data_IF_619386155339
#
_entry.id   IF_619386155339
#
_cell.length_a   1.000
_cell.length_b   1.000
_cell.length_c   1.000
_cell.angle_alpha   90.00
_cell.angle_beta   90.00
_cell.angle_gamma   90.00
#
_symmetry.space_group_name_H-M   'P 1'
#
loop_
_entity.id
_entity.type
_entity.pdbx_description
1 polymer ?
#
# COMPACT_ATOMS: atom_id res chain seq x y z
N UNK A 1 -11.13 28.27 8.18
CA UNK A 1 -11.54 28.09 9.55
C UNK A 1 -11.66 26.43 9.97
N UNK A 2 -10.97 26.33 10.96
CA UNK A 2 -11.07 24.52 11.44
C UNK A 2 -12.97 24.14 11.54
N UNK A 3 -13.00 22.88 10.65
CA UNK A 3 -14.37 22.49 10.56
C UNK A 3 -14.39 21.96 12.04
N UNK A 4 -15.58 22.17 12.64
CA UNK A 4 -16.53 21.55 13.80
C UNK A 4 -15.90 20.38 14.13
N UNK A 5 -15.33 19.82 15.01
CA UNK A 5 -15.21 18.23 14.98
C UNK A 5 -16.58 17.56 14.98
N UNK A 6 -16.35 16.26 13.46
CA UNK A 6 -17.45 15.82 13.71
C UNK A 6 -17.03 14.23 13.64
N UNK A 7 -17.46 13.27 13.24
CA UNK A 7 -17.06 11.71 13.50
C UNK A 7 -18.56 10.93 12.67
N UNK A 8 -18.36 10.16 11.52
CA UNK A 8 -19.14 10.04 11.10
C UNK A 8 -20.33 8.61 12.09
N UNK A 9 -21.36 8.39 11.81
CA UNK A 9 -22.54 8.27 12.72
C UNK A 9 -22.10 6.54 12.20
N UNK A 10 -21.77 6.16 10.67
CA UNK A 10 -21.82 4.57 10.09
C UNK A 10 -20.49 3.61 10.55
N UNK A 11 -19.65 5.02 10.65
CA UNK A 11 -17.98 4.14 10.65
C UNK A 11 -17.49 5.08 11.65
N UNK A 12 -16.17 5.03 11.82
CA UNK A 12 -15.34 5.89 12.59
C UNK A 12 -14.29 7.01 12.08
N UNK A 13 -14.70 7.34 10.64
CA UNK A 13 -13.84 8.47 10.47
C UNK A 13 -14.50 9.80 10.28
N UNK A 14 -13.70 10.71 11.19
CA UNK A 14 -13.70 12.20 11.24
C UNK A 14 -12.92 13.28 10.65
N UNK A 15 -13.43 14.39 11.43
CA UNK A 15 -12.90 15.42 10.68
C UNK A 15 -11.55 15.82 10.16
N UNK A 16 -10.63 15.23 10.83
CA UNK A 16 -9.19 15.01 10.36
C UNK A 16 -8.79 14.48 9.33
N UNK A 17 -9.84 14.13 8.46
CA UNK A 17 -9.39 14.38 6.93
C UNK A 17 -10.23 15.59 6.92
N UNK A 18 -9.56 16.65 6.11
CA UNK A 18 -10.22 17.75 5.75
C UNK A 18 -10.63 17.66 4.45
N UNK A 19 -10.80 16.88 3.46
CA UNK A 19 -12.05 16.76 2.76
C UNK A 19 -13.06 15.99 2.96
N UNK A 20 -13.63 15.56 4.37
CA UNK A 20 -14.57 14.79 4.80
C UNK A 20 -15.78 15.54 4.17
N UNK A 21 -16.85 14.85 4.00
CA UNK A 21 -17.61 15.36 3.96
C UNK A 21 -19.05 14.52 4.38
N UNK A 22 -20.22 15.29 5.12
CA UNK A 22 -21.42 14.17 5.44
C UNK A 22 -22.79 14.86 4.94
N UNK A 23 -23.37 13.52 5.28
CA UNK A 23 -25.39 13.56 4.91
C UNK A 23 -25.97 14.39 6.00
N UNK A 24 -27.09 14.76 5.97
CA UNK A 24 -27.83 15.08 6.81
C UNK A 24 -27.83 13.96 8.22
N UNK A 25 -27.47 12.38 7.49
CA UNK A 25 -27.90 11.70 8.65
C UNK A 25 -26.08 11.56 9.58
N UNK A 26 -25.70 12.36 8.98
CA UNK A 26 -23.82 12.55 9.52
C UNK A 26 -23.44 11.70 9.41
N UNK A 27 -23.48 10.50 8.23
CA UNK A 27 -23.25 9.31 7.33
C UNK A 27 -21.75 9.86 6.20
N UNK A 28 -20.62 10.20 6.50
CA UNK A 28 -19.31 10.29 5.69
C UNK A 28 -19.66 9.93 4.24
N UNK A 29 -19.01 10.92 3.71
CA UNK A 29 -19.23 10.09 2.10
C UNK A 29 -19.01 8.91 1.52
N UNK A 30 -17.49 8.67 2.30
CA UNK A 30 -16.62 7.39 1.87
C UNK A 30 -18.01 6.40 2.46
N UNK A 31 -18.50 6.44 3.58
CA UNK A 31 -19.27 5.14 3.88
C UNK A 31 -20.44 5.21 2.33
N UNK A 32 -21.00 5.63 1.90
CA UNK A 32 -22.08 6.29 0.62
C UNK A 32 -21.47 5.75 -0.42
N UNK A 33 -19.84 6.02 -1.07
CA UNK A 33 -19.08 5.53 -2.02
C UNK A 33 -19.08 4.28 -2.14
N UNK A 34 -19.19 3.33 -0.81
CA UNK A 34 -18.38 2.43 -0.75
C UNK A 34 -19.78 1.10 -0.71
N UNK A 35 -20.87 1.74 -0.45
CA UNK A 35 -22.17 1.17 -0.57
C UNK A 35 -22.64 1.39 -2.17
N UNK A 36 -22.43 2.22 -2.63
CA UNK A 36 -22.45 2.20 -4.36
C UNK A 36 -22.07 1.65 -4.96
N UNK A 37 -20.05 1.68 -4.68
CA UNK A 37 -19.37 0.81 -5.40
C UNK A 37 -19.52 -0.85 -5.36
N UNK A 38 -20.50 -1.10 -3.59
CA UNK A 38 -20.48 -2.58 -3.31
C UNK A 38 -21.71 -3.13 -4.30
N UNK A 39 -23.08 -2.25 -4.40
CA UNK A 39 -23.93 -2.19 -5.29
C UNK A 39 -24.32 -2.91 -6.92
N UNK A 40 -22.72 -2.19 -6.90
CA UNK A 40 -22.38 -2.49 -8.51
C UNK A 40 -21.67 -3.61 -8.52
N UNK A 41 -21.02 -3.80 -7.75
CA UNK A 41 -19.99 -4.97 -7.46
C UNK A 41 -20.55 -6.47 -8.06
N UNK A 42 -19.59 -7.18 -9.25
CA UNK A 42 -20.40 -8.69 -8.99
C UNK A 42 -20.19 -9.29 -7.72
N UNK A 43 -20.99 -10.33 -7.51
CA UNK A 43 -20.52 -11.23 -6.29
C UNK A 43 -21.21 -12.67 -6.83
N UNK A 44 -20.92 -13.66 -5.89
CA UNK A 44 -21.61 -15.22 -6.17
C UNK A 44 -21.34 -15.90 -7.33
N UNK A 45 -21.87 -16.34 -8.12
CA UNK A 45 -22.25 -17.20 -9.16
C UNK A 45 -21.33 -16.26 -10.16
N UNK A 46 -21.75 -15.22 -10.51
CA UNK A 46 -20.83 -14.06 -11.53
C UNK A 46 -19.90 -13.30 -11.34
N UNK A 47 -18.95 -13.36 -10.33
CA UNK A 47 -17.79 -13.16 -9.39
C UNK A 47 -16.59 -14.44 -9.75
N UNK A 48 -17.72 -15.67 -9.34
CA UNK A 48 -16.88 -16.74 -9.55
C UNK A 48 -16.94 -16.99 -11.50
N UNK A 49 -17.55 -17.22 -12.17
CA UNK A 49 -17.03 -17.03 -13.43
C UNK A 49 -16.59 -16.30 -14.43
N UNK A 50 -16.15 -15.05 -13.25
CA UNK A 50 -15.54 -13.86 -14.13
C UNK A 50 -14.18 -14.62 -13.42
N UNK A 51 -14.09 -15.02 -12.36
CA UNK A 51 -12.37 -15.28 -11.78
C UNK A 51 -12.10 -16.24 -12.98
N UNK A 52 -12.83 -17.06 -13.01
CA UNK A 52 -12.43 -18.56 -13.79
C UNK A 52 -11.92 -17.88 -15.68
N UNK A 53 -12.83 -17.23 -15.84
CA UNK A 53 -12.50 -16.49 -17.30
C UNK A 53 -10.80 -15.63 -16.73
N UNK A 54 -10.94 -15.34 -16.04
CA UNK A 54 -9.61 -14.28 -16.19
C UNK A 54 -8.24 -15.83 -16.15
N UNK A 55 -8.36 -16.11 -15.24
CA UNK A 55 -7.55 -17.04 -14.90
C UNK A 55 -6.87 -17.95 -16.29
N UNK A 56 -8.01 -18.26 -16.84
CA UNK A 56 -7.84 -19.20 -18.21
C UNK A 56 -7.20 -18.14 -19.16
N UNK A 57 -7.93 -16.78 -18.96
CA UNK A 57 -7.15 -16.08 -20.06
C UNK A 57 -5.35 -15.45 -19.40
N UNK A 58 -5.36 -15.87 -18.21
CA UNK A 58 -3.47 -15.71 -17.43
C UNK A 58 -2.92 -16.80 -17.92
N UNK A 59 -3.42 -18.04 -17.98
CA UNK A 59 -3.20 -19.67 -18.50
C UNK A 59 -2.63 -19.31 -19.92
N UNK A 60 -3.53 -18.67 -21.05
CA UNK A 60 -3.06 -18.44 -22.20
C UNK A 60 -2.45 -17.64 -22.37
N UNK A 61 -2.14 -16.22 -22.06
CA UNK A 61 -0.72 -15.81 -21.61
C UNK A 61 0.98 -15.60 -21.47
N UNK A 62 0.88 -16.84 -21.06
CA UNK A 62 2.05 -17.45 -20.86
C UNK A 62 3.05 -17.98 -22.32
N UNK A 63 4.12 -16.91 -21.70
CA UNK A 63 5.47 -16.86 -22.81
C UNK A 63 6.62 -18.34 -22.23
N UNK A 64 6.32 -18.20 -21.13
CA UNK A 64 7.92 -18.98 -20.51
C UNK A 64 7.15 -19.72 -19.40
N UNK A 65 8.20 -19.29 -18.18
CA UNK A 65 7.79 -20.63 -17.17
C UNK A 65 6.93 -20.20 -16.22
N UNK A 66 6.80 -18.35 -16.28
CA UNK A 66 5.35 -18.04 -15.46
C UNK A 66 4.18 -16.98 -16.21
N UNK A 67 3.04 -17.22 -15.52
CA UNK A 67 2.28 -16.56 -16.01
C UNK A 67 1.53 -15.58 -15.35
N UNK A 68 1.88 -15.27 -14.19
CA UNK A 68 1.18 -14.08 -13.38
C UNK A 68 3.00 -13.24 -12.59
N UNK A 69 2.73 -12.32 -11.87
CA UNK A 69 3.55 -12.09 -10.81
C UNK A 69 2.95 -11.71 -10.11
N UNK A 70 3.04 -12.28 -8.38
CA UNK A 70 2.64 -11.94 -7.33
C UNK A 70 3.59 -10.88 -6.43
N UNK A 71 2.83 -9.61 -6.01
CA UNK A 71 4.30 -9.34 -5.17
C UNK A 71 3.90 -9.57 -3.33
N UNK A 72 5.02 -10.30 -2.85
CA UNK A 72 5.20 -11.11 -1.43
C UNK A 72 5.64 -10.20 -0.59
N UNK A 73 4.86 -9.10 0.04
CA UNK A 73 5.50 -8.42 1.46
C UNK A 73 5.39 -9.46 2.71
N UNK A 74 5.11 -10.83 2.61
CA UNK A 74 4.85 -10.86 4.20
C UNK A 74 3.02 -10.54 4.91
N UNK A 75 2.58 -10.06 4.31
CA UNK A 75 1.38 -9.43 4.76
C UNK A 75 0.26 -10.56 4.79
N UNK A 76 -1.32 -10.39 5.48
CA UNK A 76 -1.79 -11.43 5.20
C UNK A 76 -2.57 -11.44 3.68
N UNK A 77 -2.87 -10.18 2.98
CA UNK A 77 -3.24 -9.85 1.52
C UNK A 77 -2.36 -10.55 1.03
N UNK A 78 -1.33 -10.15 0.72
CA UNK A 78 0.07 -11.01 -0.04
C UNK A 78 0.14 -12.69 0.11
N UNK A 79 -0.06 -13.00 1.26
CA UNK A 79 0.25 -14.67 1.45
C UNK A 79 -1.10 -15.36 0.76
N UNK A 80 -2.31 -14.68 1.24
CA UNK A 80 -3.45 -15.39 0.51
C UNK A 80 -3.14 -15.37 -0.86
N UNK A 81 -3.02 -14.34 -1.62
CA UNK A 81 -3.22 -14.09 -3.15
C UNK A 81 -2.21 -14.62 -3.43
N UNK A 82 -0.74 -14.65 -3.23
CA UNK A 82 0.10 -16.34 -3.42
C UNK A 82 -0.60 -17.74 -3.36
N UNK A 83 -1.09 -17.96 -2.30
CA UNK A 83 -2.31 -18.98 -2.01
C UNK A 83 -3.19 -19.74 -3.42
N UNK A 84 -4.45 -18.19 -3.69
CA UNK A 84 -5.12 -18.46 -4.21
C UNK A 84 -4.70 -18.88 -5.76
N UNK A 85 -3.57 -17.88 -6.14
CA UNK A 85 -2.85 -18.20 -7.30
C UNK A 85 -2.47 -19.64 -7.91
N UNK A 86 -1.90 -20.00 -6.51
CA UNK A 86 -1.66 -22.01 -6.37
C UNK A 86 -3.00 -22.43 -6.93
N UNK A 87 -3.53 -22.36 -6.08
CA UNK A 87 -5.12 -22.55 -6.09
C UNK A 87 -5.90 -22.83 -7.24
N UNK A 88 -5.51 -21.78 -8.20
CA UNK A 88 -6.48 -22.11 -9.15
C UNK A 88 -5.44 -22.66 -10.27
N UNK A 89 -4.44 -22.90 -10.43
CA UNK A 89 -3.24 -23.81 -10.83
C UNK A 89 -2.69 -22.37 -12.16
N UNK A 90 -2.56 -21.45 -11.53
CA UNK A 90 -1.25 -20.16 -11.87
C UNK A 90 0.03 -20.59 -11.43
N UNK A 91 0.88 -20.09 -12.40
CA UNK A 91 2.41 -20.48 -12.04
C UNK A 91 2.73 -18.80 -11.83
N UNK A 92 2.71 -18.90 -10.79
CA UNK A 92 3.31 -17.07 -10.33
C UNK A 92 4.60 -17.50 -9.96
N UNK A 93 5.77 -15.85 -10.61
CA UNK A 93 6.84 -15.90 -9.89
C UNK A 93 6.71 -14.75 -8.75
N UNK A 94 6.61 -15.49 -7.57
CA UNK A 94 6.64 -14.62 -6.26
C UNK A 94 7.68 -13.58 -6.18
N UNK A 95 7.33 -12.18 -6.22
CA UNK A 95 8.71 -10.78 -6.06
C UNK A 95 8.91 -10.52 -4.90
N UNK A 96 9.51 -10.60 -3.90
CA UNK A 96 9.49 -9.56 -3.06
C UNK A 96 10.95 -8.49 -3.33
N UNK A 97 10.89 -6.92 -2.80
CA UNK A 97 11.26 -5.81 -2.68
C UNK A 97 11.83 -5.44 -1.26
N UNK A 98 13.01 -5.88 -1.17
CA UNK A 98 13.62 -5.14 -0.02
C UNK A 98 14.43 -3.83 0.40
N UNK A 99 13.31 -3.01 1.01
CA UNK A 99 14.52 -1.49 1.13
C UNK A 99 14.79 -1.41 2.33
N UNK A 100 14.73 -1.88 3.32
CA UNK A 100 15.76 -2.07 4.16
C UNK A 100 15.01 -2.49 5.64
N UNK A 101 13.78 -2.54 5.48
CA UNK A 101 12.85 -2.13 6.86
C UNK A 101 11.90 -3.31 7.28
N UNK A 102 12.30 -4.61 6.37
CA UNK A 102 11.45 -6.10 6.92
C UNK A 102 11.78 -6.35 8.14
N UNK A 103 10.33 -6.37 8.72
CA UNK A 103 10.40 -7.51 10.20
C UNK A 103 11.24 -8.82 10.01
N UNK A 104 11.58 -9.92 11.05
CA UNK A 104 11.85 -10.75 11.14
C UNK A 104 10.78 -11.82 10.52
N UNK A 105 9.42 -11.20 11.51
CA UNK A 105 8.04 -12.14 11.13
C UNK A 105 8.02 -11.97 9.29
N UNK A 106 7.78 -10.63 8.82
CA UNK A 106 7.78 -10.68 7.16
C UNK A 106 8.76 -11.30 6.46
N UNK A 107 9.81 -11.65 6.74
CA UNK A 107 10.66 -12.76 6.05
C UNK A 107 10.33 -14.10 6.18
N UNK A 108 10.14 -15.02 7.77
CA UNK A 108 9.40 -15.76 7.78
C UNK A 108 8.39 -16.15 7.13
N UNK A 109 7.01 -15.24 7.49
CA UNK A 109 6.22 -15.48 6.65
C UNK A 109 6.32 -16.03 4.95
N UNK A 110 7.14 -14.69 4.10
CA UNK A 110 7.21 -14.84 2.96
C UNK A 110 8.06 -16.54 2.63
N UNK A 111 9.10 -16.74 3.29
CA UNK A 111 9.44 -18.13 3.22
C UNK A 111 8.50 -18.95 3.22
N UNK A 112 8.01 -19.26 4.48
CA UNK A 112 7.64 -20.23 4.61
C UNK A 112 5.86 -19.97 4.01
N UNK A 113 5.50 -19.19 3.45
CA UNK A 113 4.56 -19.25 1.86
C UNK A 113 4.87 -19.87 0.87
N UNK A 114 5.83 -19.22 0.23
CA UNK A 114 6.48 -19.54 -1.15
C UNK A 114 7.05 -21.08 -1.00
N UNK A 115 7.78 -21.51 0.19
CA UNK A 115 8.45 -22.97 -0.03
C UNK A 115 7.11 -24.15 -0.01
N UNK A 116 6.18 -23.41 0.78
CA UNK A 116 4.84 -24.68 0.97
C UNK A 116 3.97 -24.61 -0.13
N UNK A 117 4.06 -23.58 -0.72
CA UNK A 117 3.25 -23.03 -2.04
C UNK A 117 4.05 -23.99 -3.07
N UNK A 118 5.09 -24.01 -3.27
CA UNK A 118 6.36 -24.23 -4.25
C UNK A 118 6.16 -23.64 -5.18
N UNK A 119 6.80 -22.20 -4.60
CA UNK A 119 6.38 -21.09 -6.01
C UNK A 119 8.15 -20.72 -5.59
N UNK A 120 8.33 -20.05 -6.63
CA UNK A 120 9.75 -19.48 -7.00
C UNK A 120 9.72 -18.25 -6.36
N UNK A 121 10.82 -17.83 -5.63
CA UNK A 121 10.40 -15.92 -5.26
C UNK A 121 12.16 -15.00 -5.44
N UNK A 122 11.58 -14.61 -6.31
CA UNK A 122 12.98 -13.61 -6.29
C UNK A 122 13.00 -12.21 -5.75
N UNK A 123 14.13 -11.82 -4.65
CA UNK A 123 14.31 -10.89 -4.18
C UNK A 123 14.81 -9.79 -4.58
N UNK A 124 14.40 -8.47 -4.50
CA UNK A 124 14.75 -7.75 -5.48
C UNK A 124 15.49 -6.45 -4.00
N UNK A 125 16.81 -6.46 -3.68
CA UNK A 125 17.35 -5.60 -2.76
C UNK A 125 17.78 -3.83 -3.47
N UNK A 126 16.81 -3.16 -2.76
CA UNK A 126 17.06 -1.78 -3.37
C UNK A 126 18.58 -1.14 -2.51
N UNK A 127 19.09 -0.56 -3.31
CA UNK A 127 20.49 0.11 -2.45
C UNK A 127 20.26 1.06 -1.17
N UNK A 128 20.67 0.33 -0.11
CA UNK A 128 20.30 1.02 0.99
C UNK A 128 20.59 2.47 0.80
N UNK A 129 21.76 3.22 0.33
CA UNK A 129 22.05 4.31 0.84
C UNK A 129 21.29 5.17 -0.03
N UNK A 130 21.29 4.85 -1.41
CA UNK A 130 19.82 5.73 -1.63
C UNK A 130 18.51 5.59 -1.38
N UNK A 131 17.99 4.54 -0.74
CA UNK A 131 16.38 4.92 -0.37
C UNK A 131 16.74 5.26 0.67
N UNK A 132 17.74 5.32 1.69
CA UNK A 132 18.04 6.21 2.95
C UNK A 132 17.98 7.51 2.81
N UNK A 133 18.55 7.83 1.62
CA UNK A 133 18.43 9.52 1.74
C UNK A 133 17.21 10.02 1.44
N UNK A 134 16.88 9.17 0.20
CA UNK A 134 15.15 9.26 -0.29
C UNK A 134 14.42 9.58 0.96
N UNK A 135 14.59 8.16 1.70
CA UNK A 135 13.41 8.61 2.76
C UNK A 135 13.75 9.63 3.82
N UNK A 136 15.37 10.07 4.31
CA UNK A 136 15.79 11.28 5.06
C UNK A 136 15.19 12.58 4.20
N UNK A 137 15.25 12.51 2.60
CA UNK A 137 14.50 13.73 1.70
C UNK A 137 13.26 13.84 2.38
N UNK A 138 12.16 13.02 2.28
CA UNK A 138 10.67 13.02 2.76
C UNK A 138 10.31 13.44 4.02
N UNK A 139 10.90 13.46 5.60
CA UNK A 139 10.82 13.52 6.37
C UNK A 139 11.77 15.36 6.40
N UNK A 140 12.83 15.32 5.90
CA UNK A 140 13.46 16.80 5.73
C UNK A 140 11.95 17.74 5.12
N UNK A 141 11.59 17.25 4.18
CA UNK A 141 10.63 17.95 3.30
C UNK A 141 9.11 17.96 4.11
N UNK A 142 8.58 17.13 5.01
CA UNK A 142 7.97 17.39 6.11
C UNK A 142 6.50 16.88 5.41
N UNK A 143 6.22 15.99 4.50
CA UNK A 143 5.38 15.56 3.20
C UNK A 143 4.25 14.66 4.40
N UNK A 144 3.02 14.63 4.60
CA UNK A 144 2.41 13.19 5.25
C UNK A 144 3.01 12.04 4.57
N UNK A 145 3.05 11.59 3.47
CA UNK A 145 3.34 10.24 2.82
C UNK A 145 4.85 9.98 2.71
N UNK A 146 4.88 9.38 3.67
CA UNK A 146 7.23 9.32 4.26
C UNK A 146 7.26 7.72 3.49
N UNK A 147 6.24 6.88 2.87
CA UNK A 147 6.76 5.54 2.63
C UNK A 147 6.50 5.81 1.16
N UNK A 148 6.24 6.61 0.01
CA UNK A 148 6.25 6.38 -1.29
C UNK A 148 7.56 5.95 -1.66
N UNK A 149 8.80 6.74 -0.91
CA UNK A 149 10.31 5.89 -1.64
C UNK A 149 10.42 4.27 -1.86
N UNK A 150 9.62 3.80 -0.64
CA UNK A 150 9.83 2.27 -0.70
C UNK A 150 8.21 1.73 -1.84
N UNK A 151 7.41 2.26 -1.69
CA UNK A 151 6.11 2.06 -2.57
C UNK A 151 6.45 2.18 -3.81
N UNK A 152 7.63 3.60 -4.25
CA UNK A 152 7.59 3.40 -5.97
C UNK A 152 8.47 2.27 -6.08
N UNK A 153 9.54 2.05 -5.27
CA UNK A 153 10.36 1.04 -5.46
C UNK A 153 9.49 -0.22 -5.94
N UNK A 154 8.79 -0.67 -4.53
CA UNK A 154 8.04 -1.69 -5.05
C UNK A 154 7.32 -2.01 -6.39
N UNK A 155 6.67 -0.84 -6.86
CA UNK A 155 6.21 -0.63 -8.23
C UNK A 155 6.79 -0.90 -9.35
N UNK A 156 7.82 0.51 -9.46
CA UNK A 156 8.82 -0.25 -10.06
C UNK A 156 9.99 -1.59 -10.32
N UNK A 157 9.66 -1.63 -9.55
CA UNK A 157 10.70 -3.24 -9.58
C UNK A 157 9.92 -4.41 -10.02
N UNK A 158 8.63 -4.46 -9.74
CA UNK A 158 7.73 -5.56 -9.53
C UNK A 158 7.60 -4.98 -11.02
N UNK A 159 7.25 -3.96 -11.60
CA UNK A 159 7.64 -3.93 -13.27
C UNK A 159 7.94 -3.82 -13.87
N UNK A 160 9.75 -3.44 -14.08
CA UNK A 160 10.92 -3.79 -14.88
C UNK A 160 10.77 -5.34 -14.84
N UNK A 161 10.44 -6.40 -13.57
CA UNK A 161 10.60 -7.69 -13.68
C UNK A 161 9.40 -8.51 -14.68
N UNK A 162 8.38 -8.02 -14.51
CA UNK A 162 7.36 -8.34 -15.84
C UNK A 162 7.78 -8.34 -16.49
N UNK A 163 8.33 -7.03 -17.32
CA UNK A 163 8.77 -6.71 -18.56
C UNK A 163 10.16 -7.92 -18.95
N UNK A 164 10.88 -7.78 -17.94
CA UNK A 164 12.26 -8.94 -17.99
C UNK A 164 11.61 -10.48 -18.39
N UNK A 165 10.25 -10.76 -17.40
CA UNK A 165 10.24 -12.39 -17.94
C UNK A 165 8.82 -12.60 -18.82
N UNK A 166 8.67 -10.98 -19.24
CA UNK A 166 7.70 -11.12 -20.26
C UNK A 166 5.99 -11.92 -19.95
N UNK A 167 5.94 -11.49 -18.57
CA UNK A 167 4.56 -11.40 -17.91
C UNK A 167 3.85 -10.53 -18.04
N UNK A 168 2.65 -10.49 -18.32
CA UNK A 168 1.28 -9.52 -18.68
C UNK A 168 0.87 -9.28 -17.57
N UNK A 169 0.35 -10.26 -16.47
CA UNK A 169 -0.41 -10.02 -15.19
C UNK A 169 0.48 -10.36 -14.00
N UNK A 170 0.03 -9.02 -13.17
CA UNK A 170 0.20 -9.25 -11.82
C UNK A 170 -1.53 -9.20 -11.29
N UNK A 171 -0.79 -10.04 -9.90
CA UNK A 171 -1.62 -10.79 -9.15
C UNK A 171 -2.14 -9.66 -7.64
N UNK A 172 -2.81 -8.76 -7.39
CA UNK A 172 -2.75 -7.77 -6.60
C UNK A 172 -3.72 -8.20 -5.24
N UNK A 173 -2.95 -7.80 -4.21
CA UNK A 173 -3.83 -8.30 -2.65
C UNK A 173 -4.85 -6.52 -2.61
N UNK A 174 -4.96 -5.61 -3.10
CA UNK A 174 -5.57 -4.66 -3.18
C UNK A 174 -7.01 -5.23 -3.25
N UNK A 175 -7.95 -4.83 -2.29
CA UNK A 175 -9.36 -5.50 -2.90
C UNK A 175 -10.29 -4.21 -1.83
N UNK A 176 -11.71 -4.18 -2.50
CA UNK A 176 -12.63 -2.62 -1.85
C UNK A 176 -13.00 -3.80 -0.26
N UNK A 177 -12.78 -4.72 -0.14
CA UNK A 177 -13.25 -4.70 1.54
C UNK A 177 -12.62 -4.57 2.23
N UNK A 178 -11.36 -4.04 2.47
CA UNK A 178 -9.85 -3.90 3.18
C UNK A 178 -9.31 -2.84 2.84
N UNK A 179 -9.27 -1.80 1.58
CA UNK A 179 -8.85 -1.14 1.59
C UNK A 179 -9.52 0.25 0.31
N UNK A 180 -10.58 0.09 0.58
CA UNK A 180 -11.70 0.97 -0.05
C UNK A 180 -11.36 2.57 0.64
N UNK A 181 -11.56 2.83 1.78
CA UNK A 181 -11.90 3.63 2.25
C UNK A 181 -10.19 4.11 2.81
N UNK A 182 -9.97 5.49 1.88
CA UNK A 182 -8.33 6.13 2.75
C UNK A 182 -8.47 7.50 2.64
N UNK A 183 -8.68 8.44 3.14
CA UNK A 183 -8.36 9.65 2.55
C UNK A 183 -7.01 10.05 1.90
N UNK A 184 -7.87 10.94 1.09
CA UNK A 184 -6.60 11.77 -0.13
C UNK A 184 -5.51 12.61 0.55
N UNK A 185 -5.93 13.35 1.90
CA UNK A 185 -5.13 13.84 2.62
C UNK A 185 -3.63 13.21 3.54
N UNK A 186 -4.23 11.54 3.62
CA UNK A 186 -3.37 10.86 4.58
C UNK A 186 -2.37 10.12 4.01
N UNK A 187 -2.53 9.96 2.33
CA UNK A 187 -1.59 9.80 1.22
C UNK A 187 -1.47 9.85 0.42
N UNK A 188 -0.07 9.73 -0.58
CA UNK A 188 -0.04 9.96 -1.86
C UNK A 188 0.53 9.21 -2.70
N UNK A 189 0.20 9.07 -3.95
CA UNK A 189 0.52 8.63 -4.84
C UNK A 189 1.64 8.13 -5.37
N UNK A 190 2.58 7.07 -4.81
CA UNK A 190 3.90 6.50 -5.04
C UNK A 190 4.15 6.48 -6.18
N UNK A 191 3.12 6.84 -7.34
CA UNK A 191 3.82 6.47 -8.64
C UNK A 191 3.91 7.81 -9.51
N UNK A 192 3.74 8.65 -8.91
CA UNK A 192 4.74 10.39 -9.07
C UNK A 192 5.96 10.01 -9.16
N UNK A 193 6.66 10.47 -10.22
CA UNK A 193 7.68 10.49 -9.94
C UNK A 193 8.91 11.90 -10.09
N UNK A 194 7.63 12.69 -11.06
CA UNK A 194 8.00 14.39 -10.81
C UNK A 194 8.56 14.51 -9.06
N UNK A 195 7.53 14.29 -8.04
CA UNK A 195 7.49 14.49 -7.06
C UNK A 195 8.72 14.09 -6.35
N UNK A 196 9.00 12.54 -6.53
CA UNK A 196 10.05 11.75 -5.94
C UNK A 196 11.35 12.40 -6.05
N UNK A 197 11.36 13.06 -7.16
CA UNK A 197 12.72 13.45 -7.98
C UNK A 197 12.78 14.89 -7.41
N UNK A 198 11.88 15.85 -7.54
CA UNK A 198 11.99 17.15 -6.98
C UNK A 198 12.01 17.09 -5.09
N UNK A 199 11.56 16.61 -4.56
CA UNK A 199 12.06 16.22 -3.15
C UNK A 199 13.47 16.38 -2.86
N UNK A 200 13.75 15.16 -3.74
CA UNK A 200 15.06 14.69 -3.68
C UNK A 200 16.01 15.74 -4.00
N UNK A 201 16.11 16.12 -5.03
CA UNK A 201 16.46 17.94 -5.66
C UNK A 201 16.67 17.85 -4.02
N UNK A 202 15.91 18.95 -3.43
CA UNK A 202 15.79 19.63 -2.48
C UNK A 202 16.53 19.81 -1.38
N UNK A 203 16.56 18.29 -0.91
CA UNK A 203 16.26 17.84 0.80
C UNK A 203 17.49 16.04 0.55
N UNK A 204 17.97 15.99 -0.37
CA UNK A 204 18.21 14.39 -0.65
C UNK A 204 20.08 14.84 -1.05
N UNK A 205 21.09 14.03 -0.90
CA UNK A 205 22.49 14.32 -0.73
C UNK A 205 23.21 12.72 -1.63
N UNK A 206 22.18 12.01 -1.91
CA UNK A 206 23.08 10.91 -2.41
C UNK A 206 22.15 10.86 -3.70
N UNK A 207 23.03 11.15 -4.77
CA UNK A 207 22.67 10.86 -6.73
C UNK A 207 21.74 9.10 -6.29
N UNK A 208 20.86 9.34 -7.09
CA UNK A 208 19.75 8.26 -6.96
C UNK A 208 20.13 6.89 -8.67
N UNK A 209 21.41 6.59 -8.74
CA UNK A 209 21.79 5.47 -9.69
C UNK A 209 21.33 4.00 -10.29
N UNK A 210 21.23 3.22 -8.71
CA UNK A 210 20.31 2.09 -8.68
C UNK A 210 19.16 1.99 -8.30
N UNK A 211 18.18 3.35 -7.55
CA UNK A 211 16.89 3.38 -7.29
C UNK A 211 16.35 3.20 -8.81
N UNK A 212 15.49 1.81 -8.68
CA UNK A 212 14.42 1.57 -9.71
C UNK A 212 13.67 2.77 -9.80
N UNK A 213 13.00 3.66 -10.80
CA UNK A 213 12.36 4.28 -11.40
C UNK A 213 11.08 4.35 -12.44
N UNK A 214 9.90 5.00 -11.80
CA UNK A 214 8.96 4.23 -12.58
C UNK A 214 8.10 5.81 -13.17
N UNK A 215 8.50 6.60 -14.38
CA UNK A 215 8.07 8.02 -15.18
C UNK A 215 6.43 7.60 -15.25
N UNK A 216 5.39 7.93 -14.51
CA UNK A 216 4.13 8.12 -15.55
C UNK A 216 4.12 7.42 -16.85
N UNK A 217 4.52 8.18 -17.57
CA UNK A 217 4.67 7.98 -19.10
C UNK A 217 5.33 6.23 -19.38
N UNK A 218 6.16 5.70 -18.53
CA UNK A 218 6.71 4.73 -18.83
C UNK A 218 5.54 3.86 -18.70
N UNK A 219 4.72 3.63 -17.32
CA UNK A 219 3.76 3.37 -16.43
C UNK A 219 2.27 3.03 -17.52
N UNK A 220 2.06 4.41 -17.76
CA UNK A 220 0.97 4.32 -18.89
C UNK A 220 1.16 4.41 -19.78
N UNK A 221 2.05 4.80 -20.88
CA UNK A 221 2.20 4.07 -22.33
C UNK A 221 2.82 2.53 -22.16
N UNK A 222 3.93 2.80 -22.15
CA UNK A 222 4.87 1.34 -21.59
C UNK A 222 4.60 0.25 -21.55
N UNK A 223 3.99 0.20 -20.27
CA UNK A 223 4.01 -1.22 -19.74
C UNK A 223 2.45 -1.12 -20.19
N UNK A 224 1.45 -0.50 -20.74
CA UNK A 224 -0.02 -0.53 -20.60
C UNK A 224 0.18 -1.47 -21.82
N UNK A 225 0.48 -0.96 -22.92
CA UNK A 225 0.10 -1.09 -24.48
C UNK A 225 1.25 -1.76 -25.35
N UNK A 226 2.62 -1.51 -24.59
CA UNK A 226 3.93 -2.71 -25.38
C UNK A 226 3.77 -3.64 -24.65
N UNK A 227 3.84 -3.83 -23.33
CA UNK A 227 3.77 -5.23 -22.10
C UNK A 227 2.47 -5.67 -22.23
N UNK A 228 1.67 -4.85 -22.14
CA UNK A 228 0.34 -5.19 -22.38
C UNK A 228 0.22 -5.68 -20.19
N UNK A 229 1.21 -4.90 -19.50
CA UNK A 229 0.49 -5.73 -18.41
C UNK A 229 -0.61 -4.91 -18.20
N UNK A 230 -1.21 -5.87 -16.90
CA UNK A 230 -2.25 -5.62 -16.59
C UNK A 230 -2.48 -6.44 -14.50
N UNK A 231 -2.91 -5.41 -13.71
CA UNK A 231 -3.17 -5.89 -12.68
C UNK A 231 -4.64 -6.62 -12.21
N UNK A 232 -4.54 -7.78 -11.82
CA UNK A 232 -6.04 -8.15 -11.72
C UNK A 232 -6.21 -8.42 -9.92
N UNK A 233 -6.98 -7.94 -9.33
CA UNK A 233 -7.57 -7.85 -8.06
C UNK A 233 -8.35 -9.01 -7.68
N UNK A 234 -7.62 -10.03 -7.57
CA UNK A 234 -8.15 -11.85 -7.43
C UNK A 234 -8.88 -11.57 -5.94
N UNK A 235 -8.53 -10.53 -4.94
CA UNK A 235 -9.36 -10.95 -3.59
C UNK A 235 -10.84 -10.46 -3.83
N UNK A 236 -11.38 -10.15 -5.06
CA UNK A 236 -12.57 -8.81 -5.28
C UNK A 236 -13.34 -9.56 -5.52
N UNK A 237 -13.07 -11.20 -6.07
CA UNK A 237 -13.59 -12.48 -7.02
C UNK A 237 -13.93 -13.22 -6.31
N UNK A 238 -13.89 -13.52 -5.22
CA UNK A 238 -13.81 -14.33 -3.86
C UNK A 238 -14.57 -14.31 -2.40
N UNK A 239 -14.79 -15.16 -1.36
CA UNK A 239 -15.28 -14.56 -0.31
C UNK A 239 -14.15 -13.68 0.62
N UNK A 240 -13.81 -12.93 0.84
CA UNK A 240 -12.64 -12.35 2.00
C UNK A 240 -13.07 -11.92 3.03
N UNK A 241 -12.79 -12.54 4.16
CA UNK A 241 -13.04 -11.86 5.43
C UNK A 241 -11.48 -11.88 6.20
N UNK A 242 -11.13 -10.97 6.55
CA UNK A 242 -9.60 -10.94 6.59
C UNK A 242 -9.35 -12.04 8.26
N UNK A 243 -10.14 -12.09 9.21
CA UNK A 243 -9.79 -13.23 10.30
C UNK A 243 -9.81 -14.35 9.97
N UNK A 244 -10.66 -14.78 8.83
CA UNK A 244 -10.76 -16.36 8.29
C UNK A 244 -9.87 -16.36 7.47
N UNK A 245 -9.24 -15.25 6.88
CA UNK A 245 -8.16 -15.66 5.83
C UNK A 245 -6.78 -15.50 6.73
N UNK A 246 -6.75 -15.07 7.86
CA UNK A 246 -5.12 -15.19 9.17
C UNK A 246 -5.64 -16.59 9.63
N UNK A 247 -6.29 -16.67 10.07
CA UNK A 247 -6.63 -18.44 10.57
C UNK A 247 -6.16 -19.09 9.23
N UNK A 248 -6.55 -19.12 8.08
CA UNK A 248 -6.27 -19.98 6.97
C UNK A 248 -5.15 -20.14 6.86
N UNK A 249 -4.03 -19.13 6.77
CA UNK A 249 -2.90 -19.16 6.17
C UNK A 249 -1.72 -19.02 7.43
N UNK A 250 -2.48 -18.90 8.88
CA UNK A 250 -1.85 -19.53 10.22
C UNK A 250 -1.64 -21.12 10.33
N UNK A 251 -2.65 -21.73 9.94
CA UNK A 251 -3.03 -22.91 10.11
C UNK A 251 -1.75 -23.62 8.84
N UNK A 252 -2.29 -23.43 7.53
CA UNK A 252 -2.35 -23.89 6.22
C UNK A 252 -0.65 -23.35 6.00
N UNK A 253 -0.24 -21.89 5.74
CA UNK A 253 0.95 -21.63 5.22
C UNK A 253 2.24 -20.92 6.77
N UNK A 254 2.02 -21.91 7.53
CA UNK A 254 2.55 -21.44 8.82
C UNK A 254 2.87 -19.78 8.59
N UNK A 255 1.91 -19.00 8.81
CA UNK A 255 1.99 -17.24 8.58
C UNK A 255 1.74 -16.96 10.54
N UNK A 256 2.53 -16.08 10.37
CA UNK A 256 2.75 -15.60 12.20
C UNK A 256 2.09 -14.26 11.74
N UNK A 257 1.36 -13.99 13.02
CA UNK A 257 1.05 -12.49 13.15
C UNK A 257 1.76 -11.52 13.79
N UNK A 258 1.82 -10.37 12.94
CA UNK A 258 2.85 -8.85 13.38
C UNK A 258 2.09 -8.13 13.53
N UNK A 259 1.25 -8.24 13.83
CA UNK A 259 0.31 -7.33 14.89
C UNK A 259 -0.72 -6.25 14.25
N UNK A 260 -0.40 -4.73 13.87
CA UNK A 260 -0.87 -3.88 13.19
C UNK A 260 -1.22 -4.20 11.66
N UNK A 261 -1.84 -3.30 11.11
CA UNK A 261 -2.34 -3.68 9.46
C UNK A 261 -0.79 -3.13 9.38
N UNK A 262 0.09 -3.28 8.42
CA UNK A 262 1.37 -3.26 7.58
C UNK A 262 2.79 -2.86 8.33
N UNK A 263 2.29 -3.84 9.59
CA UNK A 263 3.20 -3.70 10.59
C UNK A 263 4.63 -5.21 10.20
N UNK A 264 4.36 -5.86 8.92
CA UNK A 264 5.54 -6.01 8.50
C UNK A 264 6.77 -5.66 7.99
N UNK A 265 6.14 -4.16 8.24
CA UNK A 265 7.48 -3.61 7.67
C UNK A 265 7.34 -2.73 8.85
N UNK A 266 9.08 -2.11 9.57
CA UNK A 266 9.28 -1.66 10.33
C UNK A 266 9.07 -0.02 10.35
N UNK A 267 9.58 0.16 8.66
CA UNK A 267 9.13 1.78 8.48
C UNK A 267 8.08 2.17 8.77
N UNK A 268 6.84 1.28 7.90
CA UNK A 268 5.24 1.93 7.76
C UNK A 268 4.78 1.98 9.44
N UNK A 269 5.27 0.79 9.52
CA UNK A 269 4.84 0.88 11.60
C UNK A 269 5.10 2.16 12.18
N UNK A 270 6.61 2.48 12.43
CA UNK A 270 6.41 3.81 13.04
C UNK A 270 6.53 4.75 12.18
N UNK A 271 6.34 5.10 11.08
CA UNK A 271 5.37 5.96 9.52
C UNK A 271 3.80 6.37 10.30
N UNK A 272 3.03 5.51 10.61
CA UNK A 272 2.06 5.32 10.54
C UNK A 272 1.16 5.00 11.83
N UNK A 273 1.80 5.19 13.43
CA UNK A 273 1.83 4.80 14.23
C UNK A 273 2.51 5.77 15.27
N UNK A 274 3.34 6.64 14.83
CA UNK A 274 4.09 7.74 15.76
C UNK A 274 3.99 9.33 14.20
N UNK A 275 4.43 9.17 13.50
CA UNK A 275 4.94 10.29 12.69
C UNK A 275 3.68 10.69 12.55
N UNK A 276 2.89 9.89 11.52
CA UNK A 276 1.08 10.57 11.45
C UNK A 276 0.49 11.21 12.01
N UNK A 277 0.05 10.69 13.36
CA UNK A 277 -0.92 10.74 14.48
C UNK A 277 0.01 12.02 15.31
N UNK A 278 1.21 12.06 15.41
CA UNK A 278 1.93 13.40 16.07
C UNK A 278 2.35 14.23 15.24
N UNK A 279 2.25 14.01 14.15
CA UNK A 279 2.90 15.40 13.33
C UNK A 279 1.84 16.22 12.65
N UNK A 280 1.06 15.35 12.07
CA UNK A 280 -0.49 15.96 11.36
C UNK A 280 -1.70 15.22 11.69
N UNK A 281 -1.99 14.86 13.03
CA UNK A 281 -2.99 14.24 13.42
C UNK A 281 -4.02 13.32 12.66
N UNK A 282 -3.04 12.51 12.11
CA UNK A 282 -3.35 11.73 11.17
C UNK A 282 -3.77 10.36 11.44
N UNK A 283 -4.32 9.54 11.97
CA UNK A 283 -4.57 7.96 12.50
C UNK A 283 -4.96 7.75 11.25
N UNK A 284 -4.29 6.14 10.74
CA UNK A 284 -4.61 5.64 9.58
C UNK A 284 -5.59 4.49 10.00
N UNK A 285 -5.32 4.29 11.31
CA UNK A 285 -6.03 3.00 11.76
C UNK A 285 -7.94 3.44 11.55
N UNK A 286 -8.33 4.63 11.65
CA UNK A 286 -9.31 4.45 11.50
C UNK A 286 -9.99 4.47 9.96
N UNK A 287 -9.41 4.55 9.03
CA UNK A 287 -9.76 4.31 7.78
C UNK A 287 -9.58 3.01 7.87
N UNK A 288 -8.20 2.25 8.40
CA UNK A 288 -8.22 0.69 8.15
C UNK A 288 -9.97 0.04 8.74
N UNK A 289 -10.04 0.25 9.89
CA UNK A 289 -11.37 -0.19 10.85
C UNK A 289 -12.75 0.12 10.11
N UNK A 290 -12.47 1.53 9.67
CA UNK A 290 -13.37 1.98 8.70
C UNK A 290 -13.91 1.06 7.52
N UNK A 291 -13.27 0.52 7.07
CA UNK A 291 -13.19 -0.51 6.02
C UNK A 291 -14.03 -1.69 6.75
N UNK A 292 -13.30 -2.48 7.39
CA UNK A 292 -14.19 -3.10 8.05
C UNK A 292 -15.22 -3.34 8.78
N UNK A 293 -15.71 -2.20 9.22
CA UNK A 293 -17.01 -1.91 9.48
C UNK A 293 -17.87 -1.49 8.39
N UNK A 294 -17.82 -1.10 7.28
CA UNK A 294 -18.07 -0.77 5.94
C UNK A 294 -18.68 -2.20 5.33
N UNK A 295 -17.48 -3.09 5.21
CA UNK A 295 -17.61 -4.28 4.79
C UNK A 295 -18.46 -5.30 5.89
N UNK A 296 -18.76 -4.93 6.69
CA UNK A 296 -19.16 -5.75 7.93
C UNK A 296 -18.70 -6.80 8.78
N UNK A 297 -17.40 -6.59 8.89
CA UNK A 297 -16.60 -7.44 9.60
C UNK A 297 -16.04 -6.88 10.80
N UNK A 298 -16.59 -6.01 11.28
CA UNK A 298 -16.46 -5.36 12.93
C UNK A 298 -17.65 -4.34 12.68
N UNK A 299 -17.84 -4.65 14.24
CA UNK A 299 -18.62 -3.09 14.92
C UNK A 299 -18.33 -2.37 15.15
N UNK A 300 -18.84 -1.36 15.02
CA UNK A 300 -18.40 0.77 15.15
C UNK A 300 -17.98 0.52 16.88
N UNK A 301 -18.57 -0.12 17.81
CA UNK A 301 -18.17 -0.63 18.59
C UNK A 301 -16.71 -0.98 19.55
N UNK A 302 -16.56 -1.90 18.32
CA UNK A 302 -15.13 -2.63 18.60
C UNK A 302 -14.18 -1.79 18.07
N UNK A 303 -14.03 -1.08 17.03
CA UNK A 303 -13.53 -0.01 16.45
C UNK A 303 -13.06 1.19 16.75
N UNK A 304 -14.01 1.24 18.00
CA UNK A 304 -13.55 2.20 18.68
C UNK A 304 -12.96 1.77 19.99
N UNK A 305 -12.86 0.66 20.54
CA UNK A 305 -12.40 0.15 21.57
C UNK A 305 -10.79 -0.25 21.29
N UNK A 306 -10.97 -0.60 20.16
CA UNK A 306 -9.64 -0.91 19.43
C UNK A 306 -8.71 0.45 19.18
N UNK A 307 -9.11 1.31 18.76
CA UNK A 307 -8.65 2.76 18.90
C UNK A 307 -8.11 3.54 20.13
N UNK A 308 -8.65 2.93 21.29
CA UNK A 308 -8.14 3.10 22.23
C UNK A 308 -6.83 2.13 22.93
N UNK A 309 -6.53 1.33 21.81
CA UNK A 309 -5.83 0.32 22.26
C UNK A 309 -4.43 1.70 21.76
N UNK A 310 -3.51 1.91 22.23
CA UNK A 310 -1.66 2.38 21.84
C UNK A 310 -1.34 1.50 21.07
N UNK A 311 -0.68 1.62 19.63
CA UNK A 311 0.10 1.06 18.51
C UNK A 311 1.11 0.42 18.84
N UNK A 312 1.50 1.20 20.10
CA UNK A 312 2.93 0.87 21.04
C UNK A 312 2.72 0.45 22.46
N UNK A 313 3.59 -0.38 23.02
CA UNK A 313 3.44 -0.16 24.41
C UNK A 313 4.63 1.05 24.87
N UNK A 314 4.48 1.29 26.29
CA UNK A 314 5.29 2.25 26.98
C UNK A 314 6.93 2.03 26.69
N UNK A 315 7.21 0.93 26.32
CA UNK A 315 8.88 1.14 26.27
C UNK A 315 9.29 0.84 24.74
N UNK A 316 8.08 0.31 23.69
CA UNK A 316 8.36 -0.06 22.99
C UNK A 316 8.92 1.33 21.32
N UNK A 317 7.94 2.47 21.69
CA UNK A 317 8.06 3.81 21.12
C UNK A 317 9.31 4.32 21.09
N UNK A 318 10.10 4.78 22.71
CA UNK A 318 11.20 5.37 22.62
C UNK A 318 12.37 4.57 22.08
N UNK A 319 12.22 2.84 22.18
CA UNK A 319 12.99 1.91 21.02
C UNK A 319 13.25 2.04 19.78
N UNK A 320 11.98 1.85 19.21
CA UNK A 320 11.72 1.98 17.98
C UNK A 320 12.24 3.23 17.18
N UNK A 321 11.97 4.20 17.98
CA UNK A 321 12.49 6.08 17.60
C UNK A 321 13.90 6.23 17.48
N UNK A 322 14.55 5.23 18.58
CA UNK A 322 16.12 5.52 18.58
C UNK A 322 16.66 4.54 17.21
N UNK A 323 16.11 3.16 17.29
CA UNK A 323 16.45 2.69 16.03
C UNK A 323 16.03 3.84 14.65
N UNK A 324 15.11 3.74 14.72
CA UNK A 324 14.68 4.07 13.44
C UNK A 324 15.66 5.78 12.95
N UNK A 325 15.54 6.42 13.99
CA UNK A 325 16.89 7.95 14.11
C UNK A 325 17.82 7.49 13.55
N UNK A 326 18.64 6.64 14.06
CA UNK A 326 20.07 6.04 13.87
C UNK A 326 20.00 5.18 12.32
N UNK A 327 19.40 4.64 12.37
CA UNK A 327 19.31 3.60 10.84
C UNK A 327 18.99 4.70 9.84
N UNK A 328 18.27 5.49 9.70
CA UNK A 328 18.09 6.91 9.33
C UNK A 328 19.72 7.58 8.88
N UNK A 329 19.87 7.86 10.32
CA UNK A 329 21.20 8.43 10.16
C UNK A 329 20.69 9.66 10.67
N UNK A 330 19.97 10.03 11.17
CA UNK A 330 19.60 11.43 11.88
C UNK A 330 20.15 11.77 13.70
N UNK A 331 20.80 13.15 13.37
CA UNK A 331 20.95 13.34 14.95
C UNK A 331 19.23 13.20 15.84
N UNK A 332 19.62 13.32 17.03
CA UNK A 332 18.17 13.85 17.95
C UNK A 332 17.47 15.33 17.57
N UNK A 333 18.63 15.56 17.62
CA UNK A 333 18.15 17.40 16.98
C UNK A 333 17.49 17.25 15.52
N UNK A 334 18.02 17.26 14.46
CA UNK A 334 17.91 17.05 13.18
C UNK A 334 16.05 16.06 13.63
N UNK A 335 16.18 15.15 14.16
CA UNK A 335 14.56 14.38 14.33
C UNK A 335 13.59 15.27 14.99
N UNK A 336 14.04 15.95 16.09
CA UNK A 336 12.77 16.94 16.89
C UNK A 336 12.42 18.19 15.96
N UNK A 337 13.78 18.79 15.34
CA UNK A 337 13.66 20.04 14.29
C UNK A 337 12.64 19.58 12.96
N UNK A 338 12.67 18.35 12.76
CA UNK A 338 11.26 18.05 11.74
C UNK A 338 10.53 17.39 12.07
N UNK A 339 10.07 16.67 13.75
CA UNK A 339 8.77 17.00 14.36
C UNK A 339 8.09 18.16 14.42
N UNK A 340 9.01 19.03 14.97
CA UNK A 340 8.75 20.79 15.18
C UNK A 340 8.10 21.21 14.16
N UNK A 341 8.52 21.11 12.70
CA UNK A 341 8.43 21.99 11.76
C UNK A 341 7.11 22.03 11.18
N UNK A 342 6.92 23.02 10.28
CA UNK A 342 5.16 23.27 9.73
C UNK A 342 4.92 22.15 8.90
N UNK A 343 4.00 21.11 9.02
CA UNK A 343 3.16 20.15 7.96
C UNK A 343 3.06 20.80 6.41
N UNK A 344 3.52 19.94 5.09
CA UNK A 344 3.35 20.32 3.77
C UNK A 344 3.06 19.70 3.26
N UNK A 345 2.69 19.98 1.58
CA UNK A 345 1.85 19.18 1.63
C UNK A 345 2.52 18.84 -0.11
N UNK A 346 2.29 17.40 -0.28
CA UNK A 346 2.97 16.64 -1.64
C UNK A 346 2.47 17.71 -2.53
N UNK A 347 1.79 18.29 -3.05
CA UNK A 347 1.25 19.72 -3.98
C UNK A 347 2.24 20.78 -4.05
N UNK A 348 3.36 20.69 -2.77
CA UNK A 348 4.43 21.86 -2.87
C UNK A 348 5.72 21.53 -3.41
N UNK A 349 5.71 20.76 -4.28
CA UNK A 349 6.58 20.07 -5.13
C UNK A 349 5.87 19.85 -6.49
N UNK A 350 6.55 19.46 -7.32
CA UNK A 350 6.63 18.97 -8.84
C UNK A 350 5.65 17.37 -8.93
N UNK A 351 5.12 17.69 -9.77
CA UNK A 351 4.32 16.10 -10.13
C UNK A 351 4.30 15.38 -11.63
N UNK A 352 4.04 14.25 -11.62
CA UNK A 352 4.13 13.72 -12.94
C UNK A 352 2.44 14.39 -13.56
N UNK A 353 1.75 15.27 -13.27
CA UNK A 353 0.28 15.01 -13.53
C UNK A 353 0.03 16.06 -13.66
N UNK A 354 1.39 17.17 -13.70
CA UNK A 354 1.67 18.50 -14.64
C UNK A 354 1.95 18.43 -15.89
N UNK A 355 2.58 17.28 -16.55
CA UNK A 355 2.91 17.11 -17.87
C UNK A 355 1.68 17.31 -19.09
N UNK A 356 2.11 17.94 -19.74
CA UNK A 356 1.27 18.54 -20.59
C UNK A 356 0.28 17.12 -21.63
N UNK A 357 1.36 16.02 -21.46
CA UNK A 357 1.00 15.19 -22.58
C UNK A 357 -0.58 14.21 -21.35
N UNK A 358 -0.29 13.93 -20.45
CA UNK A 358 -0.76 13.67 -19.51
C UNK A 358 -2.38 14.46 -19.41
N UNK A 359 -2.40 15.85 -19.30
CA UNK A 359 -3.58 16.32 -19.20
C UNK A 359 -4.41 16.25 -20.77
N UNK A 360 -3.71 16.36 -21.33
CA UNK A 360 -4.27 16.24 -22.77
C UNK A 360 -5.23 14.63 -22.94
N UNK A 361 -3.55 13.66 -22.80
CA UNK A 361 -4.73 12.33 -22.52
C UNK A 361 -5.64 12.29 -21.89
N UNK A 362 -6.14 12.78 -20.49
CA UNK A 362 -7.25 12.97 -19.99
C UNK A 362 -7.88 13.78 -20.30
N UNK A 363 -7.70 14.83 -20.62
CA UNK A 363 -8.94 15.39 -21.35
C UNK A 363 -9.81 14.73 -22.58
N UNK A 364 -9.44 14.02 -23.40
CA UNK A 364 -9.64 12.97 -24.49
C UNK A 364 -10.45 12.11 -23.90
N UNK A 365 -10.55 11.60 -22.38
CA UNK A 365 -11.21 10.41 -22.14
C UNK A 365 -12.12 10.69 -21.62
N UNK A 366 -12.27 12.00 -20.93
CA UNK A 366 -13.31 12.90 -20.31
C UNK A 366 -14.57 13.23 -21.28
N UNK A 367 -14.34 13.30 -22.66
CA UNK A 367 -15.08 13.02 -23.77
C UNK A 367 -15.82 11.77 -24.62
#
# INVERSE_FOLDING_TARGET
MQKEYQICTKCILDTSDSGITFDDKGVCHYCNNFAELMDKSIDGKEANNYLLEMVEKIKASTKGEYNCIVGMSGGVDSTYVAYLAKKYGLKPLAVHIDAGWNSEIAVKNIESATSKLGIDLETIVINWKEVRDLQRAYFKASVPNCDVPQDHAFVAGVYNLAAKYGIQYMISGHNNVTEFILPPSWGYDSGDLDNLIDIHNKFGEVKLKNYPKLSLFKKVIYYRYFKKLQSFRILNYVPYNKEEVKHFITENLGWKDYGGKHFESRFTKFFQSYYLPSKFGFDKRRAHLSNLIASGQMTRDDAQREMEISPYNKDELPEDTEYFIKKLGFSIDEWQEIMKSKPRKHTDFKSDYDQWWFKLLKSLKSK
#
